data_IF_273734134056
#
_entry.id   IF_273734134056
#
_cell.length_a   1.000
_cell.length_b   1.000
_cell.length_c   1.000
_cell.angle_alpha   90.00
_cell.angle_beta   90.00
_cell.angle_gamma   90.00
#
_symmetry.space_group_name_H-M   'P 1'
#
loop_
_entity.id
_entity.type
_entity.pdbx_description
1 polymer ?
#
# COMPACT_ATOMS: atom_id res chain seq x y z
N UNK A 1 -4.78 -18.58 39.21
CA UNK A 1 -5.39 -18.83 38.21
C UNK A 1 -5.91 -18.15 37.74
N UNK A 2 -5.61 -17.88 36.60
CA UNK A 2 -6.19 -16.37 35.26
C UNK A 2 -7.56 -17.53 34.82
N UNK A 3 -8.79 -16.60 35.86
CA UNK A 3 -10.02 -17.18 35.25
C UNK A 3 -10.27 -15.86 34.10
N UNK A 4 -10.47 -16.63 32.88
CA UNK A 4 -11.03 -15.47 31.90
C UNK A 4 -12.36 -14.62 32.56
N UNK A 5 -12.32 -13.70 32.41
CA UNK A 5 -13.66 -12.70 32.23
C UNK A 5 -14.31 -12.58 31.31
N UNK A 6 -15.45 -12.86 31.43
CA UNK A 6 -16.44 -12.70 29.69
C UNK A 6 -16.48 -11.44 30.06
N UNK A 7 -16.26 -10.75 28.48
CA UNK A 7 -16.64 -9.31 28.21
C UNK A 7 -18.05 -8.88 28.73
N UNK A 8 -18.07 -7.93 29.31
CA UNK A 8 -19.68 -7.33 29.75
C UNK A 8 -19.98 -7.24 28.28
N UNK A 9 -22.02 -7.67 28.24
CA UNK A 9 -22.64 -7.29 27.39
C UNK A 9 -22.62 -5.87 26.81
N UNK A 10 -22.51 -4.78 27.97
CA UNK A 10 -22.88 -3.45 27.84
C UNK A 10 -21.36 -2.87 27.90
N UNK A 11 -20.97 -1.68 27.23
CA UNK A 11 -19.91 -1.43 27.31
C UNK A 11 -19.75 0.39 27.38
N UNK A 12 -19.14 0.54 28.65
CA UNK A 12 -19.17 2.36 28.97
C UNK A 12 -18.09 2.25 29.58
N UNK A 13 -18.33 3.47 30.74
CA UNK A 13 -17.74 4.04 31.29
C UNK A 13 -17.05 3.19 32.58
N UNK A 14 -17.89 1.98 33.15
CA UNK A 14 -17.29 0.90 33.68
C UNK A 14 -16.09 0.15 33.32
N UNK A 15 -16.25 0.19 31.74
CA UNK A 15 -14.87 -0.52 31.92
C UNK A 15 -13.94 0.62 30.87
N UNK A 16 -13.59 1.68 31.30
CA UNK A 16 -12.92 2.73 31.22
C UNK A 16 -13.10 3.14 29.48
N UNK A 17 -13.85 3.07 29.24
CA UNK A 17 -14.73 3.48 27.70
C UNK A 17 -15.31 4.70 27.65
N UNK A 18 -14.78 6.10 27.03
CA UNK A 18 -15.33 7.45 26.45
C UNK A 18 -16.20 7.15 25.75
N UNK A 19 -17.28 8.52 26.14
CA UNK A 19 -18.41 9.23 25.13
C UNK A 19 -18.15 9.77 23.61
N UNK A 20 -19.40 9.53 22.87
CA UNK A 20 -18.53 10.01 21.56
C UNK A 20 -18.92 11.79 22.13
N UNK A 21 -19.00 12.47 22.98
CA UNK A 21 -19.11 13.90 23.25
C UNK A 21 -17.86 13.95 23.38
N UNK A 22 -16.92 13.06 24.19
CA UNK A 22 -15.60 13.64 24.77
C UNK A 22 -14.51 12.66 23.41
N UNK A 23 -15.16 11.77 22.57
CA UNK A 23 -14.33 12.03 21.58
C UNK A 23 -14.36 13.12 20.27
N UNK A 24 -15.61 13.75 19.89
CA UNK A 24 -15.30 14.92 19.45
C UNK A 24 -14.81 16.16 20.07
N UNK A 25 -14.53 16.20 21.23
CA UNK A 25 -13.97 17.02 22.37
C UNK A 25 -12.14 16.96 21.35
N UNK A 26 -11.89 15.62 21.73
CA UNK A 26 -10.87 14.97 21.55
C UNK A 26 -9.96 15.96 20.13
N UNK A 27 -11.20 15.46 19.01
CA UNK A 27 -10.76 15.15 18.04
C UNK A 27 -10.82 16.97 17.69
N UNK A 28 -11.62 17.69 18.13
CA UNK A 28 -11.70 19.43 18.26
C UNK A 28 -10.04 19.76 18.55
N UNK A 29 -9.74 18.92 19.74
CA UNK A 29 -8.57 19.56 20.61
C UNK A 29 -7.35 19.31 19.07
N UNK A 30 -7.37 18.07 18.60
CA UNK A 30 -6.34 17.93 17.26
C UNK A 30 -6.65 19.09 15.86
N UNK A 31 -7.80 19.05 16.09
CA UNK A 31 -7.52 19.75 14.81
C UNK A 31 -8.00 21.83 15.00
N UNK A 32 -8.52 22.26 15.82
CA UNK A 32 -8.53 23.35 16.44
C UNK A 32 -10.17 23.80 16.46
N UNK A 33 -10.67 23.38 15.49
CA UNK A 33 -12.25 23.07 14.63
C UNK A 33 -13.29 21.52 14.87
N UNK A 34 -14.56 21.93 15.19
CA UNK A 34 -15.10 20.68 14.54
C UNK A 34 -14.97 20.57 13.11
N UNK A 35 -14.39 19.51 12.98
CA UNK A 35 -13.92 18.62 11.49
C UNK A 35 -14.86 17.30 11.35
N UNK A 36 -15.54 16.60 12.26
CA UNK A 36 -16.15 15.12 12.15
C UNK A 36 -17.58 15.40 13.24
N UNK A 37 -18.76 14.89 12.66
CA UNK A 37 -19.66 14.72 13.98
C UNK A 37 -19.23 13.42 14.27
N UNK A 38 -19.79 12.66 15.54
CA UNK A 38 -19.49 11.68 16.01
C UNK A 38 -18.39 10.52 16.10
N UNK A 39 -17.54 11.04 16.02
CA UNK A 39 -16.09 10.18 15.90
C UNK A 39 -16.54 9.19 17.68
N UNK A 40 -16.00 7.74 16.76
CA UNK A 40 -16.05 6.92 17.86
C UNK A 40 -14.77 7.47 19.16
N UNK A 41 -14.94 7.06 20.36
CA UNK A 41 -13.84 7.14 21.62
C UNK A 41 -12.31 6.18 20.71
N UNK A 42 -11.72 6.82 21.12
CA UNK A 42 -10.03 5.86 21.16
C UNK A 42 -10.18 4.64 22.17
N UNK A 43 -10.66 4.80 23.37
CA UNK A 43 -11.16 3.93 24.47
C UNK A 43 -11.43 3.02 23.94
N UNK A 44 -12.65 3.51 23.36
CA UNK A 44 -13.48 2.30 22.79
C UNK A 44 -12.86 1.23 21.61
N UNK A 45 -12.13 1.82 20.56
CA UNK A 45 -11.63 1.05 20.00
C UNK A 45 -10.45 0.17 20.38
N UNK A 46 -9.34 1.38 21.70
CA UNK A 46 -8.42 0.44 22.08
C UNK A 46 -8.93 -0.98 22.87
N UNK A 47 -10.42 -0.65 23.62
CA UNK A 47 -11.17 -2.19 23.78
C UNK A 47 -10.95 -3.16 23.32
N UNK A 48 -11.86 -2.49 22.39
CA UNK A 48 -11.88 -3.82 21.20
C UNK A 48 -10.83 -4.56 20.79
N UNK A 49 -9.49 -3.82 19.97
CA UNK A 49 -7.91 -4.37 20.12
C UNK A 49 -7.86 -5.15 21.00
N UNK A 50 -8.39 -5.14 22.48
CA UNK A 50 -7.72 -5.90 23.07
C UNK A 50 -8.06 -7.40 23.51
N UNK A 51 -8.95 -7.39 22.72
CA UNK A 51 -9.48 -8.66 22.68
C UNK A 51 -9.01 -9.57 21.93
N UNK A 52 -8.06 -9.09 21.07
CA UNK A 52 -6.91 -9.29 19.89
C UNK A 52 -5.61 -10.17 21.09
N UNK A 53 -5.54 -11.75 20.70
CA UNK A 53 -4.21 -11.86 21.72
C UNK A 53 -3.16 -11.66 21.21
N UNK A 54 -2.67 -10.86 19.59
CA UNK A 54 -1.62 -10.83 19.70
C UNK A 54 -0.95 -9.18 19.21
N UNK A 55 0.00 -8.84 19.55
CA UNK A 55 0.53 -7.88 20.17
C UNK A 55 1.14 -7.21 18.20
N UNK A 56 0.95 -8.05 17.67
CA UNK A 56 1.76 -7.71 16.27
C UNK A 56 0.54 -8.08 15.26
N UNK A 57 -0.77 -8.02 15.27
CA UNK A 57 -2.00 -8.77 14.54
C UNK A 57 -1.69 -7.44 13.34
N UNK A 58 -3.05 -7.67 12.47
CA UNK A 58 -3.05 -6.57 11.61
C UNK A 58 -4.89 -6.12 11.89
N UNK A 59 -5.14 -4.81 12.29
CA UNK A 59 -6.53 -4.69 11.89
C UNK A 59 -6.68 -3.80 10.81
N UNK A 60 -8.10 -4.16 10.53
CA UNK A 60 -8.57 -3.44 8.89
C UNK A 60 -10.14 -3.09 9.17
N UNK A 61 -9.97 -1.71 8.97
CA UNK A 61 -11.50 -1.22 9.25
C UNK A 61 -11.98 -0.60 7.75
N UNK A 62 -12.48 -1.22 7.31
CA UNK A 62 -13.34 -0.56 6.01
C UNK A 62 -13.90 0.98 6.25
N UNK A 63 -14.43 1.64 7.05
CA UNK A 63 -15.47 2.74 7.71
C UNK A 63 -14.40 3.82 8.22
N UNK A 64 -13.33 3.75 7.54
CA UNK A 64 -12.10 4.89 8.95
C UNK A 64 -12.82 6.23 9.53
N UNK A 65 -14.16 6.31 9.07
CA UNK A 65 -14.56 7.97 9.12
C UNK A 65 -13.24 8.53 9.68
N UNK A 66 -13.74 9.25 10.87
CA UNK A 66 -12.38 10.10 11.33
C UNK A 66 -11.11 9.67 11.40
N UNK A 67 -11.31 8.20 11.05
CA UNK A 67 -9.61 7.85 11.49
C UNK A 67 -9.30 7.34 13.25
N UNK A 68 -10.35 6.83 13.40
CA UNK A 68 -10.34 6.38 15.06
C UNK A 68 -9.27 5.43 15.42
N UNK A 69 -9.46 4.48 14.19
CA UNK A 69 -9.28 3.01 14.47
C UNK A 69 -7.38 3.26 14.33
N UNK A 70 -6.99 4.31 13.31
CA UNK A 70 -5.35 4.36 13.58
C UNK A 70 -4.62 4.74 14.76
N UNK A 71 -5.81 5.95 15.00
CA UNK A 71 -5.19 6.46 16.36
C UNK A 71 -5.09 5.58 17.33
N UNK A 72 -6.22 4.75 18.04
CA UNK A 72 -6.03 3.68 18.85
C UNK A 72 -5.37 2.73 18.86
N UNK A 73 -4.77 2.04 17.47
CA UNK A 73 -3.74 1.61 17.33
C UNK A 73 -2.45 2.02 17.43
N UNK A 74 -1.83 3.23 17.30
CA UNK A 74 -0.88 3.77 17.48
C UNK A 74 -0.86 3.99 18.79
N UNK A 75 -1.63 4.39 19.91
CA UNK A 75 -1.95 4.73 21.38
C UNK A 75 -1.12 3.11 22.12
N UNK A 76 -2.28 2.21 21.56
CA UNK A 76 -1.75 1.25 21.80
C UNK A 76 -0.93 0.72 22.33
N UNK A 77 0.19 0.34 20.54
CA UNK A 77 1.50 -0.09 20.51
C UNK A 77 2.43 1.04 21.32
N UNK A 78 2.04 2.36 21.52
CA UNK A 78 2.97 3.11 22.60
C UNK A 78 3.01 2.32 23.89
N UNK A 79 2.04 2.11 24.23
CA UNK A 79 1.18 1.84 25.83
C UNK A 79 2.37 0.40 25.88
N UNK A 80 1.73 -0.37 25.13
CA UNK A 80 2.50 -1.57 25.35
C UNK A 80 3.45 -2.12 24.89
N UNK A 81 3.85 -1.55 23.85
CA UNK A 81 5.33 -2.48 22.77
C UNK A 81 4.90 -2.99 21.90
N UNK A 82 3.16 -2.92 20.85
CA UNK A 82 3.18 -3.86 20.59
C UNK A 82 3.74 -3.34 18.62
N UNK A 83 3.44 -3.95 17.70
CA UNK A 83 3.88 -3.85 16.56
C UNK A 83 2.72 -3.81 15.40
N UNK A 84 1.59 -3.66 16.07
CA UNK A 84 0.13 -4.01 15.28
C UNK A 84 0.30 -2.72 14.30
N UNK A 85 -0.35 -3.19 12.89
CA UNK A 85 -0.58 -2.64 11.54
C UNK A 85 -2.23 -2.42 11.55
N UNK A 86 -1.97 -1.46 11.55
CA UNK A 86 -3.80 -0.98 11.00
C UNK A 86 -3.65 -0.37 9.68
N UNK A 87 -4.85 -1.00 8.52
CA UNK A 87 -5.29 -0.59 7.03
C UNK A 87 -6.63 0.54 7.30
N UNK A 88 -6.68 1.51 6.77
CA UNK A 88 -7.73 2.17 6.88
C UNK A 88 -8.45 2.26 5.49
N UNK A 89 -9.66 1.92 5.03
CA UNK A 89 -10.66 2.01 3.77
C UNK A 89 -11.58 3.26 4.28
N UNK A 90 -11.54 4.04 2.79
CA UNK A 90 -12.71 4.83 3.42
C UNK A 90 -13.10 5.59 1.96
N UNK A 91 -13.93 6.17 1.43
CA UNK A 91 -14.13 7.12 0.64
C UNK A 91 -13.76 8.43 0.98
N UNK A 92 -13.34 8.72 0.09
CA UNK A 92 -12.94 10.41 -0.10
C UNK A 92 -14.04 11.77 0.05
N UNK A 93 -15.55 11.30 0.09
CA UNK A 93 -16.76 11.93 0.44
C UNK A 93 -16.73 13.04 1.08
N UNK A 94 -16.76 14.47 0.57
CA UNK A 94 -16.71 15.59 1.20
C UNK A 94 -14.88 15.82 1.81
N UNK A 95 -14.42 15.08 1.12
CA UNK A 95 -12.50 14.52 1.29
C UNK A 95 -12.56 14.27 2.87
N UNK A 96 -13.47 13.69 3.43
CA UNK A 96 -12.99 13.10 5.12
C UNK A 96 -12.17 12.26 4.94
N UNK A 97 -11.56 11.76 3.83
CA UNK A 97 -10.28 10.91 4.14
C UNK A 97 -9.13 11.55 4.11
N UNK A 98 -8.64 12.93 2.70
CA UNK A 98 -7.28 13.83 2.99
C UNK A 98 -7.82 15.03 4.59
N UNK A 99 -8.99 15.48 4.00
CA UNK A 99 -8.95 16.40 5.44
C UNK A 99 -9.14 16.15 6.99
N UNK A 100 -9.95 14.99 7.19
CA UNK A 100 -10.13 14.18 8.24
C UNK A 100 -8.99 13.29 8.50
N UNK A 101 -9.06 12.24 8.03
CA UNK A 101 -9.06 10.73 8.58
C UNK A 101 -7.36 10.67 8.35
N UNK A 102 -6.34 11.13 7.14
CA UNK A 102 -4.81 11.20 6.65
C UNK A 102 -4.49 12.27 7.89
N UNK A 103 -5.32 13.58 7.88
CA UNK A 103 -4.41 14.95 8.82
C UNK A 103 -4.67 14.48 10.53
N UNK A 104 -5.98 13.79 11.18
CA UNK A 104 -6.00 13.45 12.16
C UNK A 104 -4.50 12.29 12.35
N UNK A 105 -4.44 11.31 11.79
CA UNK A 105 -3.25 10.10 11.92
C UNK A 105 -2.08 11.14 12.05
N UNK A 106 -1.87 12.13 11.30
CA UNK A 106 -0.36 13.06 10.84
C UNK A 106 -0.12 13.55 12.25
N UNK A 107 -1.44 14.56 12.53
CA UNK A 107 -1.30 15.30 13.63
C UNK A 107 -0.90 14.38 15.20
N UNK A 108 -1.45 13.38 15.02
CA UNK A 108 -0.98 12.11 16.04
C UNK A 108 0.43 11.93 15.95
N UNK A 109 0.55 11.21 14.55
CA UNK A 109 2.09 11.36 14.42
C UNK A 109 3.50 12.27 15.12
N UNK A 110 3.02 13.43 14.51
CA UNK A 110 4.09 14.25 14.40
C UNK A 110 3.60 15.52 15.73
N UNK A 111 2.83 15.13 16.56
CA UNK A 111 2.09 15.96 17.70
C UNK A 111 1.37 17.39 17.06
N UNK A 112 0.91 17.97 17.84
CA UNK A 112 -0.16 19.01 17.95
C UNK A 112 0.13 20.16 18.80
N UNK A 113 -0.06 21.16 18.90
CA UNK A 113 -0.72 22.33 19.43
C UNK A 113 -2.12 22.06 20.11
N UNK A 114 -2.62 21.94 20.80
CA UNK A 114 -4.09 22.10 21.44
C UNK A 114 -4.77 23.50 21.09
N UNK A 115 -6.56 23.42 21.91
CA UNK A 115 -6.73 24.88 21.78
C UNK A 115 -6.02 25.79 23.23
N UNK A 116 -5.68 25.21 23.93
CA UNK A 116 -4.89 25.62 25.16
C UNK A 116 -3.66 26.86 24.59
N UNK A 117 -2.96 25.87 23.76
CA UNK A 117 -1.61 26.22 23.45
C UNK A 117 -0.47 25.51 24.17
N UNK A 118 -1.04 24.22 24.32
CA UNK A 118 -0.23 22.93 24.72
C UNK A 118 0.41 22.06 23.52
N UNK A 119 1.32 21.94 23.70
CA UNK A 119 2.36 21.06 23.20
C UNK A 119 1.89 19.74 23.75
N UNK A 120 1.15 18.91 22.45
CA UNK A 120 0.61 17.30 22.87
C UNK A 120 1.82 16.36 21.94
N UNK A 121 3.29 15.89 22.36
CA UNK A 121 4.10 15.42 22.08
C UNK A 121 3.07 14.41 21.06
N UNK A 122 4.20 13.89 19.66
CA UNK A 122 3.56 12.91 18.72
C UNK A 122 4.35 11.58 19.08
N UNK A 123 3.34 10.73 19.12
CA UNK A 123 3.37 9.12 18.41
C UNK A 123 4.67 8.87 17.44
N UNK A 124 5.83 9.08 17.65
CA UNK A 124 6.77 9.22 16.45
C UNK A 124 7.04 8.31 15.90
N UNK A 125 7.18 6.95 16.72
CA UNK A 125 7.36 5.62 16.60
C UNK A 125 6.57 5.02 15.58
N UNK A 126 5.91 5.76 14.66
CA UNK A 126 4.25 5.44 13.90
C UNK A 126 4.58 5.83 12.31
N UNK A 127 4.50 5.35 11.50
CA UNK A 127 4.28 5.93 10.22
C UNK A 127 2.88 5.60 9.81
N UNK A 128 2.99 7.06 8.61
CA UNK A 128 1.53 7.01 7.88
C UNK A 128 1.84 6.88 6.33
N UNK A 129 1.63 5.35 5.34
CA UNK A 129 0.73 5.57 4.55
C UNK A 129 -0.27 5.99 3.51
N UNK A 130 -0.59 6.79 2.47
CA UNK A 130 -1.31 7.30 1.81
C UNK A 130 -1.39 6.66 0.80
N UNK A 131 -2.64 5.92 0.40
CA UNK A 131 -3.34 5.60 -1.00
C UNK A 131 -4.27 5.71 -1.53
N UNK A 132 -4.10 6.33 -2.96
CA UNK A 132 -5.20 6.23 -3.67
C UNK A 132 -5.61 5.45 -4.47
N UNK A 133 -7.07 4.81 -4.23
CA UNK A 133 -7.43 4.06 -5.62
C UNK A 133 -7.77 4.95 -6.63
N UNK A 134 -7.42 4.00 -8.13
CA UNK A 134 -7.69 4.29 -9.21
C UNK A 134 -8.24 3.64 -10.26
N UNK A 135 -9.41 3.73 -11.05
CA UNK A 135 -10.01 2.65 -11.62
C UNK A 135 -8.73 2.54 -13.26
N UNK A 136 -8.50 1.63 -13.80
CA UNK A 136 -8.10 1.48 -15.06
C UNK A 136 -8.56 0.90 -15.88
N UNK A 137 -8.87 1.63 -17.30
CA UNK A 137 -10.02 1.14 -17.96
C UNK A 137 -10.01 -0.38 -18.54
N UNK A 138 -10.82 -1.35 -18.67
CA UNK A 138 -10.74 -2.39 -19.05
C UNK A 138 -10.84 -2.90 -20.56
N UNK A 139 -9.73 -1.75 -20.78
CA UNK A 139 -9.31 -2.00 -22.79
C UNK A 139 -7.95 -3.09 -22.79
N UNK A 140 -8.46 -4.30 -23.25
CA UNK A 140 -7.38 -4.84 -23.41
C UNK A 140 -6.80 -5.39 -24.49
N UNK A 141 -6.55 -4.17 -25.46
CA UNK A 141 -6.57 -4.03 -26.88
C UNK A 141 -4.85 -2.62 -26.14
N UNK A 142 -5.51 -2.26 -25.02
CA UNK A 142 -5.05 -0.73 -24.73
C UNK A 142 -3.45 -1.18 -23.64
N UNK A 143 -2.25 -0.85 -24.44
CA UNK A 143 -0.93 -1.23 -24.39
C UNK A 143 -1.25 -0.31 -22.56
N UNK A 144 -1.96 0.91 -22.62
CA UNK A 144 -1.42 1.80 -21.61
C UNK A 144 -2.35 1.26 -20.46
N UNK A 145 -3.60 0.78 -20.52
CA UNK A 145 -4.47 0.16 -19.54
C UNK A 145 -3.45 -0.83 -19.12
N UNK A 146 -2.26 -2.00 -19.61
CA UNK A 146 -1.86 -3.04 -18.98
C UNK A 146 -0.29 -2.20 -18.52
N UNK A 147 0.22 -0.65 -19.01
CA UNK A 147 0.88 -0.79 -17.89
C UNK A 147 0.88 0.30 -16.94
N UNK A 148 -0.58 0.51 -16.52
CA UNK A 148 -1.04 1.58 -15.58
C UNK A 148 -1.25 0.19 -14.74
N UNK A 149 -1.77 -0.94 -14.64
CA UNK A 149 -1.96 -2.57 -13.80
C UNK A 149 -0.25 -3.04 -13.52
N UNK A 150 0.33 -2.79 -14.60
CA UNK A 150 1.87 -3.18 -13.82
C UNK A 150 2.29 -2.39 -13.00
N UNK A 151 1.97 -0.70 -13.29
CA UNK A 151 2.70 0.32 -12.24
C UNK A 151 2.12 -0.06 -10.91
N UNK A 152 0.58 -0.34 -11.21
CA UNK A 152 -0.27 -0.50 -9.67
C UNK A 152 0.02 -1.96 -8.53
N UNK A 153 0.77 -3.25 -9.33
CA UNK A 153 1.36 -4.10 -8.93
C UNK A 153 2.31 -4.01 -7.97
N UNK A 154 3.20 -2.90 -8.21
CA UNK A 154 4.46 -2.84 -7.75
C UNK A 154 4.24 -2.30 -6.48
N UNK A 155 3.14 -1.07 -6.00
CA UNK A 155 2.46 -0.39 -5.02
C UNK A 155 1.68 -1.56 -3.78
N UNK A 156 1.05 -2.51 -4.64
CA UNK A 156 0.48 -3.82 -3.72
C UNK A 156 1.21 -4.83 -3.81
N UNK A 157 2.36 -5.05 -4.11
CA UNK A 157 3.26 -5.73 -3.53
C UNK A 157 3.79 -5.37 -2.21
N UNK A 158 4.41 -4.50 -2.22
CA UNK A 158 5.12 -3.15 -1.07
C UNK A 158 4.18 -3.23 0.13
N UNK A 159 2.57 -3.31 -0.16
CA UNK A 159 1.50 -3.42 1.23
C UNK A 159 1.32 -4.33 1.58
N UNK A 160 1.47 -6.23 0.42
CA UNK A 160 1.28 -6.85 0.97
C UNK A 160 2.74 -7.64 1.52
N UNK A 161 3.87 -7.01 1.27
CA UNK A 161 5.08 -7.72 2.22
C UNK A 161 5.64 -6.72 3.21
N UNK A 162 5.23 -5.61 3.33
CA UNK A 162 5.15 -4.29 3.84
C UNK A 162 6.63 -3.93 3.64
N UNK A 163 7.43 -3.80 2.53
CA UNK A 163 8.79 -3.76 2.22
C UNK A 163 9.00 -2.36 1.32
N UNK A 164 9.23 -1.33 1.56
CA UNK A 164 8.78 0.16 0.66
C UNK A 164 10.02 0.50 0.04
N UNK A 165 10.94 0.30 1.01
CA UNK A 165 12.02 1.25 0.69
C UNK A 165 12.61 1.15 -0.41
N UNK A 166 12.37 1.44 -1.81
CA UNK A 166 12.84 1.52 -3.21
C UNK A 166 14.73 1.76 -3.22
N UNK A 167 15.40 0.72 -3.87
CA UNK A 167 17.10 0.57 -4.16
C UNK A 167 16.91 1.75 -5.51
N UNK A 168 18.01 2.19 -5.35
CA UNK A 168 18.00 2.78 -6.82
C UNK A 168 19.17 1.37 -7.97
N UNK A 169 19.83 0.46 -7.48
CA UNK A 169 20.29 -0.60 -7.59
C UNK A 169 19.99 -1.61 -6.82
N UNK A 170 20.30 -2.64 -7.88
CA UNK A 170 20.53 -4.34 -7.94
C UNK A 170 22.08 -5.06 -8.00
N UNK A 171 22.87 -5.40 -6.76
CA UNK A 171 24.00 -6.33 -6.76
C UNK A 171 24.63 -5.41 -7.69
N UNK A 172 24.66 -3.93 -7.34
CA UNK A 172 25.78 -2.89 -8.08
C UNK A 172 24.98 -2.44 -9.10
N UNK A 173 23.97 -3.12 -9.69
CA UNK A 173 23.88 -2.57 -10.92
C UNK A 173 22.38 -1.68 -11.05
N UNK A 174 22.76 -0.56 -12.07
CA UNK A 174 20.79 0.33 -11.91
C UNK A 174 20.27 -0.24 -13.15
N UNK A 175 18.94 -0.56 -12.97
CA UNK A 175 18.03 -1.00 -13.82
C UNK A 175 16.74 0.03 -13.96
N UNK A 176 16.69 -0.21 -15.04
CA UNK A 176 15.31 1.06 -15.77
C UNK A 176 14.15 -0.02 -14.80
N UNK A 177 13.00 0.79 -14.48
CA UNK A 177 12.02 0.61 -13.60
C UNK A 177 11.24 0.04 -14.20
N UNK A 178 10.88 0.01 -15.47
CA UNK A 178 9.69 -1.04 -15.99
C UNK A 178 10.46 -2.30 -16.35
N UNK A 179 12.00 -2.71 -15.89
CA UNK A 179 12.43 -3.96 -16.12
C UNK A 179 12.38 -4.41 -14.75
N UNK A 180 13.33 -3.81 -13.89
CA UNK A 180 12.99 -3.95 -12.36
C UNK A 180 12.99 -3.46 -11.06
N UNK A 181 12.72 -3.83 -10.40
CA UNK A 181 12.43 -2.89 -8.93
C UNK A 181 12.80 -3.76 -7.86
N UNK A 182 13.52 -2.96 -6.54
CA UNK A 182 14.59 -3.66 -5.50
C UNK A 182 13.85 -2.76 -4.48
N UNK A 183 13.49 -3.44 -3.32
CA UNK A 183 12.72 -3.17 -2.50
C UNK A 183 13.45 -3.55 -1.19
N UNK A 184 14.21 -2.60 -0.37
CA UNK A 184 14.78 -3.26 1.04
C UNK A 184 14.12 -2.37 1.96
N UNK A 185 14.05 -2.75 3.55
CA UNK A 185 14.10 -2.17 4.23
C UNK A 185 13.81 -3.21 5.92
N UNK A 186 13.70 -3.12 7.08
CA UNK A 186 13.94 -3.59 8.20
C UNK A 186 12.94 -5.02 8.16
N UNK A 187 12.07 -4.73 7.43
CA UNK A 187 11.05 -5.73 7.37
C UNK A 187 11.40 -6.44 6.11
N UNK A 188 12.48 -6.67 5.55
CA UNK A 188 12.79 -7.70 4.44
C UNK A 188 13.32 -7.10 3.20
N UNK A 189 13.23 -7.53 2.22
CA UNK A 189 14.18 -7.54 0.87
C UNK A 189 12.93 -7.91 -0.54
N UNK A 190 12.63 -7.28 -1.40
CA UNK A 190 11.70 -7.58 -2.19
C UNK A 190 12.03 -7.14 -3.75
N UNK A 191 12.37 -8.42 -4.79
CA UNK A 191 12.88 -7.91 -6.19
C UNK A 191 11.50 -7.71 -6.74
N UNK A 192 10.99 -7.06 -7.78
CA UNK A 192 9.96 -7.34 -8.58
C UNK A 192 10.48 -7.31 -10.07
N UNK A 193 10.64 -8.56 -10.84
CA UNK A 193 10.87 -8.62 -12.41
C UNK A 193 9.60 -8.07 -13.01
N UNK A 194 9.66 -7.18 -14.08
CA UNK A 194 8.72 -6.94 -14.71
C UNK A 194 8.99 -6.88 -16.00
N UNK A 195 10.61 -7.72 -16.46
CA UNK A 195 10.92 -8.27 -17.73
C UNK A 195 11.23 -9.29 -17.48
N UNK A 196 10.79 -10.88 -18.16
CA UNK A 196 11.18 -12.40 -17.62
C UNK A 196 12.99 -12.58 -18.72
N UNK A 197 13.10 -11.21 -19.76
CA UNK A 197 14.14 -11.50 -20.18
C UNK A 197 15.34 -11.14 -18.91
N UNK A 198 15.46 -10.62 -18.23
CA UNK A 198 16.43 -10.10 -16.92
C UNK A 198 16.84 -11.35 -16.14
N UNK A 199 16.00 -12.26 -16.04
CA UNK A 199 15.86 -13.44 -15.26
C UNK A 199 17.12 -13.97 -14.52
N UNK A 200 17.99 -14.63 -16.06
CA UNK A 200 19.48 -15.06 -16.36
C UNK A 200 20.30 -14.09 -15.72
N UNK A 201 20.20 -12.80 -16.06
CA UNK A 201 21.20 -11.62 -15.43
C UNK A 201 21.52 -11.60 -14.05
N UNK A 202 20.36 -11.55 -13.47
CA UNK A 202 20.26 -11.35 -12.01
C UNK A 202 20.51 -12.27 -11.00
N UNK A 203 20.67 -13.65 -11.49
CA UNK A 203 20.49 -14.70 -10.50
C UNK A 203 21.79 -14.55 -9.91
N UNK A 204 22.99 -14.21 -10.81
CA UNK A 204 24.22 -14.20 -10.01
C UNK A 204 24.24 -13.16 -8.84
N UNK A 205 23.32 -12.04 -9.36
CA UNK A 205 23.49 -10.98 -8.44
C UNK A 205 22.44 -11.39 -7.05
N UNK A 206 22.35 -12.35 -7.39
CA UNK A 206 21.15 -12.57 -6.10
C UNK A 206 21.27 -13.54 -5.09
N UNK A 207 22.74 -14.04 -5.36
CA UNK A 207 23.80 -14.37 -4.47
C UNK A 207 24.64 -13.71 -3.57
N UNK A 208 24.69 -12.36 -4.39
CA UNK A 208 25.71 -10.89 -3.52
C UNK A 208 24.45 -10.74 -2.52
N UNK A 209 23.26 -10.17 -2.87
CA UNK A 209 22.47 -9.64 -2.09
C UNK A 209 21.71 -10.35 -1.00
N UNK A 210 21.43 -11.71 -1.42
CA UNK A 210 20.73 -12.46 -0.05
C UNK A 210 20.92 -13.22 0.29
N UNK A 211 20.64 -13.70 1.55
CA UNK A 211 21.37 -14.60 2.19
C UNK A 211 20.13 -15.72 3.40
N UNK A 212 20.50 -16.74 3.92
CA UNK A 212 19.40 -17.71 4.33
C UNK A 212 18.80 -17.02 5.70
N UNK A 213 19.24 -16.04 6.46
CA UNK A 213 18.79 -15.24 7.29
C UNK A 213 17.95 -13.76 6.87
N UNK A 214 18.49 -13.66 5.82
CA UNK A 214 17.22 -12.36 5.23
C UNK A 214 17.17 -12.68 3.63
N UNK A 215 16.42 -13.82 3.37
CA UNK A 215 16.17 -14.16 2.10
C UNK A 215 15.17 -12.84 0.70
N UNK A 216 16.11 -13.28 -0.41
CA UNK A 216 15.09 -12.52 -1.40
C UNK A 216 13.35 -12.72 -1.75
N UNK A 217 12.39 -11.86 -1.42
CA UNK A 217 11.25 -12.43 -2.16
C UNK A 217 11.42 -11.61 -3.61
N UNK A 218 10.87 -13.23 -4.64
CA UNK A 218 10.99 -12.37 -5.80
C UNK A 218 9.71 -12.71 -6.41
N UNK A 219 9.54 -12.12 -6.82
CA UNK A 219 7.93 -11.72 -7.33
C UNK A 219 8.41 -11.91 -9.40
N UNK A 220 8.25 -12.48 -10.01
CA UNK A 220 8.80 -12.11 -11.67
C UNK A 220 7.01 -11.98 -12.59
N UNK A 221 7.02 -10.99 -13.07
CA UNK A 221 5.79 -10.52 -14.15
C UNK A 221 6.23 -11.18 -15.77
N UNK A 222 4.83 -12.24 -15.95
CA UNK A 222 5.07 -12.90 -17.08
C UNK A 222 3.81 -12.92 -17.68
N UNK A 223 3.87 -13.13 -18.84
CA UNK A 223 2.44 -13.30 -19.61
C UNK A 223 1.77 -14.87 -19.72
N UNK A 224 2.37 -15.79 -19.28
CA UNK A 224 2.17 -17.34 -19.17
C UNK A 224 2.40 -17.70 -17.90
N UNK A 225 1.41 -18.87 -17.46
CA UNK A 225 2.12 -19.63 -16.45
C UNK A 225 3.00 -20.29 -16.05
N UNK A 226 4.47 -19.24 -15.95
CA UNK A 226 5.72 -19.84 -16.02
C UNK A 226 5.86 -19.63 -14.28
N UNK A 227 6.65 -21.06 -13.61
CA UNK A 227 7.06 -21.11 -12.49
C UNK A 227 8.29 -20.55 -12.39
N UNK A 228 8.83 -20.37 -12.98
CA UNK A 228 10.69 -19.84 -12.86
C UNK A 228 11.58 -20.66 -11.76
N UNK A 229 10.54 -21.95 -11.44
CA UNK A 229 11.41 -22.38 -10.22
C UNK A 229 12.74 -23.05 -10.99
N UNK A 230 12.99 -23.39 -12.40
CA UNK A 230 14.33 -24.13 -12.69
C UNK A 230 15.35 -23.08 -13.01
N UNK A 231 14.58 -22.05 -13.37
CA UNK A 231 15.86 -20.46 -13.73
C UNK A 231 16.21 -20.71 -11.90
N UNK A 232 15.43 -20.50 -10.88
CA UNK A 232 16.46 -19.66 -9.61
C UNK A 232 16.63 -20.81 -8.98
N UNK A 233 16.46 -22.29 -9.46
CA UNK A 233 17.56 -23.13 -8.74
C UNK A 233 18.32 -23.35 -7.98
N UNK A 234 19.34 -22.21 -8.57
CA UNK A 234 21.06 -22.80 -7.84
C UNK A 234 20.79 -21.47 -6.66
N UNK A 235 19.55 -20.77 -6.57
CA UNK A 235 19.45 -19.62 -5.31
C UNK A 235 18.39 -19.42 -4.85
N UNK A 236 17.43 -21.01 -5.23
CA UNK A 236 16.10 -20.99 -4.21
C UNK A 236 16.61 -20.87 -2.85
N UNK A 237 17.88 -21.55 -2.60
CA UNK A 237 18.17 -21.61 -0.44
C UNK A 237 18.39 -20.60 -0.04
N UNK A 238 18.36 -18.75 -1.11
CA UNK A 238 18.37 -17.91 -0.50
C UNK A 238 17.10 -16.70 -0.99
N UNK A 239 16.45 -17.17 -2.01
CA UNK A 239 15.09 -16.64 -2.42
C UNK A 239 13.87 -17.11 -1.47
N UNK A 240 12.86 -16.72 -1.85
CA UNK A 240 11.29 -16.86 -1.53
C UNK A 240 10.54 -16.59 -3.03
N UNK A 241 10.55 -17.48 -4.06
CA UNK A 241 9.66 -17.33 -5.43
C UNK A 241 8.47 -17.67 -4.94
N UNK A 242 7.80 -15.94 -5.13
CA UNK A 242 6.16 -15.37 -4.70
C UNK A 242 5.48 -15.54 -5.99
N UNK A 243 4.55 -15.92 -5.72
CA UNK A 243 3.36 -15.76 -6.92
C UNK A 243 2.85 -14.50 -7.01
N UNK A 244 2.51 -14.13 -8.14
CA UNK A 244 1.61 -12.92 -8.57
C UNK A 244 0.43 -13.15 -8.08
N UNK A 245 -0.36 -11.92 -6.80
CA UNK A 245 -1.80 -12.26 -6.79
C UNK A 245 -2.72 -12.25 -7.34
N UNK A 246 -3.35 -13.56 -7.43
CA UNK A 246 -4.61 -13.66 -8.33
C UNK A 246 -5.37 -12.91 -8.62
N UNK A 247 -5.91 -12.12 -7.72
CA UNK A 247 -6.60 -10.61 -8.22
C UNK A 247 -5.92 -9.88 -9.78
N UNK A 248 -4.76 -9.64 -9.44
CA UNK A 248 -4.25 -9.14 -10.41
C UNK A 248 -4.26 -9.95 -11.62
N UNK A 249 -3.40 -11.25 -11.84
CA UNK A 249 -3.44 -11.98 -12.79
C UNK A 249 -4.98 -11.82 -13.93
N UNK A 250 -6.28 -11.78 -13.04
CA UNK A 250 -7.44 -12.07 -13.48
C UNK A 250 -7.84 -10.63 -13.84
N UNK A 251 -7.03 -10.02 -13.07
CA UNK A 251 -7.85 -7.88 -14.47
C UNK A 251 -6.84 -8.36 -15.28
N UNK A 252 -5.23 -8.28 -15.50
CA UNK A 252 -4.93 -8.99 -16.98
C UNK A 252 -5.47 -9.42 -17.79
N UNK A 253 -6.30 -10.74 -17.88
CA UNK A 253 -6.54 -11.86 -18.18
C UNK A 253 -8.18 -11.45 -18.99
N UNK A 254 -8.52 -10.16 -18.29
CA UNK A 254 -9.86 -9.45 -18.75
C UNK A 254 -11.09 -10.54 -17.53
N UNK A 255 -10.28 -10.59 -16.50
CA UNK A 255 -11.44 -11.79 -16.08
C UNK A 255 -13.00 -11.50 -16.09
N UNK A 256 -14.23 -12.41 -15.85
CA UNK A 256 -15.45 -11.89 -16.07
C UNK A 256 -15.70 -11.72 -14.81
N UNK A 257 -16.71 -10.59 -14.61
CA UNK A 257 -17.29 -10.40 -13.72
C UNK A 257 -17.62 -10.51 -12.05
N UNK A 258 -16.38 -10.58 -11.77
CA UNK A 258 -16.36 -10.11 -10.01
C UNK A 258 -16.70 -9.49 -9.06
N UNK A 259 -16.61 -8.18 -10.08
CA UNK A 259 -17.22 -6.72 -9.38
C UNK A 259 -18.83 -6.98 -9.53
N UNK A 260 -19.54 -6.88 -8.36
CA UNK A 260 -20.92 -6.37 -9.17
C UNK A 260 -21.09 -5.05 -9.77
N UNK A 261 -21.76 -5.30 -10.81
CA UNK A 261 -22.50 -3.78 -11.52
C UNK A 261 -22.97 -3.12 -10.83
N UNK A 262 -21.61 -2.27 -10.23
CA UNK A 262 -22.18 -0.67 -9.29
C UNK A 262 -22.83 -0.26 -10.54
N UNK A 263 -23.93 0.20 -10.18
CA UNK A 263 -24.56 1.31 -11.17
C UNK A 263 -23.68 2.97 -10.56
N UNK A 264 -22.70 3.45 -11.45
CA UNK A 264 -22.22 4.46 -11.04
C UNK A 264 -22.89 6.17 -10.65
N UNK A 265 -23.14 6.85 -10.09
CA UNK A 265 -24.08 8.05 -10.01
C UNK A 265 -23.74 8.93 -10.94
N UNK A 266 -24.56 9.65 -11.67
CA UNK A 266 -23.93 10.41 -12.64
C UNK A 266 -23.08 11.54 -12.17
N UNK A 267 -22.85 11.83 -10.93
CA UNK A 267 -21.54 12.60 -10.67
C UNK A 267 -20.53 11.83 -10.45
N UNK A 268 -20.40 10.57 -10.48
CA UNK A 268 -19.00 9.88 -10.61
C UNK A 268 -18.56 9.81 -11.88
N UNK A 269 -19.71 9.41 -12.71
CA UNK A 269 -19.27 9.42 -14.39
C UNK A 269 -19.19 10.89 -14.96
N UNK A 270 -19.22 11.61 -14.08
CA UNK A 270 -18.73 13.09 -14.82
C UNK A 270 -17.51 13.50 -14.26
N UNK A 271 -17.05 13.09 -13.43
CA UNK A 271 -15.73 13.17 -12.93
C UNK A 271 -14.69 12.22 -13.68
N UNK A 272 -15.58 10.98 -13.45
CA UNK A 272 -14.36 10.21 -14.66
C UNK A 272 -14.58 11.13 -16.44
N UNK A 273 -15.29 11.46 -16.83
CA UNK A 273 -15.04 12.04 -18.05
C UNK A 273 -14.54 13.04 -17.97
N UNK A 274 -13.95 13.68 -16.99
CA UNK A 274 -13.31 15.17 -16.46
C UNK A 274 -12.05 14.76 -16.47
N UNK A 275 -11.59 13.79 -15.55
CA UNK A 275 -10.11 13.33 -15.75
C UNK A 275 -9.94 12.46 -16.66
N UNK A 276 -10.76 11.72 -17.62
CA UNK A 276 -10.12 11.28 -19.09
C UNK A 276 -9.91 12.24 -20.39
N UNK A 277 -10.98 13.74 -20.05
CA UNK A 277 -10.37 15.02 -20.73
C UNK A 277 -8.67 15.31 -20.24
N UNK A 278 -8.95 15.35 -19.10
CA UNK A 278 -7.52 15.85 -18.49
C UNK A 278 -6.37 15.04 -18.89
N UNK A 279 -7.18 14.18 -18.61
CA UNK A 279 -5.52 12.65 -19.07
C UNK A 279 -5.35 12.85 -20.78
N UNK A 280 -6.42 13.57 -21.47
CA UNK A 280 -5.99 13.14 -22.50
C UNK A 280 -5.57 14.46 -23.26
N UNK A 281 -5.62 15.89 -22.85
CA UNK A 281 -5.09 16.82 -22.36
C UNK A 281 -3.51 16.96 -22.26
N UNK A 282 -2.64 15.98 -21.57
CA UNK A 282 -1.65 15.50 -21.01
C UNK A 282 -0.99 14.73 -21.84
N UNK A 283 -1.95 14.04 -22.99
CA UNK A 283 -1.25 13.21 -23.77
C UNK A 283 -0.35 13.26 -24.77
N UNK A 284 -0.26 15.09 -25.41
CA UNK A 284 0.81 15.35 -26.12
C UNK A 284 1.92 15.50 -25.22
N UNK A 285 2.28 16.16 -24.11
CA UNK A 285 3.17 15.86 -23.61
C UNK A 285 3.84 14.64 -23.24
N UNK A 286 3.00 13.19 -23.08
CA UNK A 286 3.46 12.15 -22.56
C UNK A 286 3.75 11.37 -24.42
N UNK A 287 3.08 11.83 -25.21
CA UNK A 287 3.60 10.75 -26.34
C UNK A 287 5.09 11.80 -26.78
N UNK A 288 4.88 12.79 -26.34
CA UNK A 288 6.92 12.85 -26.97
C UNK A 288 7.97 12.06 -25.85
N UNK A 289 7.48 11.95 -24.46
CA UNK A 289 8.49 11.22 -23.26
C UNK A 289 8.40 9.60 -23.61
N UNK A 290 7.14 8.88 -24.70
CA UNK A 290 6.70 7.48 -24.90
C UNK A 290 7.68 6.89 -26.46
N UNK A 291 7.90 8.19 -27.39
CA UNK A 291 7.99 7.74 -28.35
C UNK A 291 9.34 7.20 -28.57
N UNK A 292 9.90 8.25 -27.85
CA UNK A 292 11.64 7.80 -27.25
C UNK A 292 11.96 6.74 -26.84
N UNK A 293 11.05 5.94 -25.89
CA UNK A 293 11.30 4.69 -25.07
C UNK A 293 10.69 3.40 -26.02
N UNK A 294 10.03 3.76 -26.61
CA UNK A 294 9.20 2.30 -27.74
C UNK A 294 9.66 2.65 -28.85
N UNK A 295 10.43 3.05 -29.45
CA UNK A 295 11.40 2.86 -30.53
C UNK A 295 12.45 1.95 -30.38
N UNK A 296 13.04 2.48 -29.27
CA UNK A 296 13.78 2.40 -28.99
C UNK A 296 14.14 0.03 -28.40
N UNK A 297 13.09 -0.12 -27.59
CA UNK A 297 12.28 -1.52 -27.29
C UNK A 297 12.15 -2.10 -29.06
N UNK A 298 12.30 -1.66 -30.11
CA UNK A 298 11.90 -2.26 -31.01
C UNK A 298 12.52 -2.30 -32.17
N UNK A 299 13.28 -1.44 -32.01
CA UNK A 299 14.68 -1.60 -32.81
C UNK A 299 15.86 -2.30 -32.75
N UNK A 300 16.31 -2.99 -31.05
CA UNK A 300 17.24 -3.59 -30.92
C UNK A 300 16.79 -5.20 -30.96
N UNK A 301 15.54 -5.75 -31.20
CA UNK A 301 15.67 -7.29 -31.58
C UNK A 301 16.67 -7.96 -32.36
N UNK A 302 17.84 -6.78 -32.99
CA UNK A 302 18.74 -8.03 -33.71
C UNK A 302 20.37 -7.28 -32.79
N UNK A 303 19.96 -6.80 -32.25
CA UNK A 303 21.99 -6.76 -32.04
C UNK A 303 22.21 -6.29 -30.08
N UNK A 304 22.69 -6.88 -29.46
CA UNK A 304 22.79 -7.21 -28.25
C UNK A 304 21.93 -6.60 -26.59
N UNK A 305 21.21 -7.42 -26.76
CA UNK A 305 20.20 -7.25 -25.23
C UNK A 305 20.81 -7.02 -24.07
N UNK A 306 22.08 -7.14 -23.54
CA UNK A 306 22.49 -7.42 -22.52
C UNK A 306 23.57 -5.95 -22.09
N UNK A 307 23.46 -4.89 -23.19
CA UNK A 307 23.91 -3.19 -22.54
C UNK A 307 22.98 -2.50 -22.49
N UNK A 308 21.62 -2.48 -22.79
CA UNK A 308 21.09 -1.90 -22.92
C UNK A 308 19.78 -1.59 -21.82
N UNK A 309 19.66 -3.07 -21.12
CA UNK A 309 19.27 -3.03 -19.94
C UNK A 309 19.79 -2.54 -18.74
N UNK A 310 21.18 -2.47 -18.33
CA UNK A 310 21.72 -2.24 -17.44
C UNK A 310 22.17 -0.85 -17.88
N UNK A 311 22.03 0.16 -16.91
CA UNK A 311 22.75 1.88 -17.45
C UNK A 311 24.13 1.82 -16.48
#
# INVERSE_FOLDING_TARGET
NYSPEVPPNFIDSHVGVDTTENAGRQLQEIFGETVFDYPKPVSLIKYLINFTPSKDSTILDFFAGSGTTLHATMQLNSEDGGHRKCILVTNNENNICEKVTYERNKRVINGYTNQKGEEVPGLTHNNLRYYKTEFVPRDQSNFKSRRALIASLVDLLCIKNNIYQEQETFGGKKFKKNVLRYFKDEAGQMLVVLDERVVSIIIPMIAEVATRQNPLKVYVYSDGAYAYEDEFHKVMPVIELCAMPDAFLQALEGGTDILPKQKYSEAMMKEFQQNEALAMQNEEVVKEALSDDYDYVLKEKEDNVTNDIID
#
